data_IF_827749141925
#
_entry.id   IF_827749141925
#
_cell.length_a   1.000
_cell.length_b   1.000
_cell.length_c   1.000
_cell.angle_alpha   90.00
_cell.angle_beta   90.00
_cell.angle_gamma   90.00
#
_symmetry.space_group_name_H-M   'P 1'
#
loop_
_entity.id
_entity.type
_entity.pdbx_description
1 polymer ?
#
# COMPACT_ATOMS: atom_id res chain seq x y z
N UNK A 1 -8.23 17.33 13.44
CA UNK A 1 -7.46 17.33 11.74
C UNK A 1 -6.37 16.61 12.49
N UNK A 2 -6.04 15.22 12.37
CA UNK A 2 -4.34 14.43 12.75
C UNK A 2 -3.92 15.87 11.21
N UNK A 3 -2.97 16.18 10.95
CA UNK A 3 -2.58 17.49 9.74
C UNK A 3 -1.53 15.99 9.44
N UNK A 4 -1.16 16.36 8.13
CA UNK A 4 0.45 15.82 7.66
C UNK A 4 1.59 16.54 8.26
N UNK A 5 1.75 17.28 8.80
CA UNK A 5 2.28 17.50 9.58
C UNK A 5 2.72 16.74 10.98
N UNK A 6 1.75 16.28 11.59
CA UNK A 6 1.98 15.27 12.92
C UNK A 6 2.02 13.88 12.12
N UNK A 7 1.81 13.22 10.89
CA UNK A 7 2.25 12.25 10.06
C UNK A 7 3.99 12.15 10.38
N UNK A 8 4.41 13.45 9.72
CA UNK A 8 5.86 13.94 9.21
C UNK A 8 6.65 13.97 10.55
N UNK A 9 5.88 14.74 11.63
CA UNK A 9 6.65 14.65 13.38
C UNK A 9 6.64 13.11 13.48
N UNK A 10 5.89 12.31 13.30
CA UNK A 10 5.66 10.65 13.94
C UNK A 10 7.17 10.26 13.07
N UNK A 11 7.05 10.10 12.07
CA UNK A 11 7.93 9.52 10.74
C UNK A 11 9.67 9.78 11.38
N UNK A 12 9.51 11.49 11.35
CA UNK A 12 11.21 11.69 12.09
C UNK A 12 11.28 11.21 13.23
N UNK A 13 10.42 11.19 14.40
CA UNK A 13 10.83 11.03 15.65
C UNK A 13 11.35 9.51 15.60
N UNK A 14 10.17 8.78 14.87
CA UNK A 14 10.66 7.09 14.41
C UNK A 14 11.58 7.12 14.59
N UNK A 15 12.27 7.73 12.74
CA UNK A 15 13.44 7.13 12.44
C UNK A 15 14.84 7.34 13.55
N UNK A 16 14.57 8.43 14.12
CA UNK A 16 15.55 9.24 15.34
C UNK A 16 15.91 8.34 16.39
N UNK A 17 14.67 7.85 17.21
CA UNK A 17 14.42 7.18 18.17
C UNK A 17 15.19 5.25 17.59
N UNK A 18 14.82 5.01 16.17
CA UNK A 18 14.75 3.72 15.93
C UNK A 18 15.36 3.61 14.24
N UNK A 19 17.16 3.79 14.39
CA UNK A 19 17.60 3.93 12.97
C UNK A 19 17.75 2.96 12.16
N UNK A 20 17.40 1.63 13.40
CA UNK A 20 17.60 0.26 12.41
C UNK A 20 16.31 -0.42 11.72
N UNK A 21 15.21 0.35 12.67
CA UNK A 21 13.63 -0.07 11.91
C UNK A 21 13.48 0.52 10.86
N UNK A 22 12.32 -0.06 9.95
CA UNK A 22 11.78 0.40 8.76
C UNK A 22 10.22 0.53 8.96
N UNK A 23 9.96 1.89 8.69
CA UNK A 23 8.70 2.57 8.86
C UNK A 23 7.80 2.31 7.61
N UNK A 24 6.59 1.59 7.47
CA UNK A 24 5.81 1.19 6.24
C UNK A 24 4.53 2.35 6.07
N UNK A 25 3.94 2.56 5.46
CA UNK A 25 2.58 3.08 5.53
C UNK A 25 1.94 2.50 5.27
N UNK A 26 0.41 1.72 5.82
CA UNK A 26 0.08 1.01 5.61
C UNK A 26 -1.60 1.23 4.42
N UNK A 27 -1.42 0.71 3.27
CA UNK A 27 -2.64 0.82 2.79
C UNK A 27 -3.78 -0.18 2.87
N UNK A 28 -4.56 0.36 2.93
CA UNK A 28 -5.86 -1.29 3.22
C UNK A 28 -6.99 -0.81 1.84
N UNK A 29 -6.85 -2.03 1.34
CA UNK A 29 -7.61 -1.94 -0.28
C UNK A 29 -9.13 -2.82 -0.37
N UNK A 30 -10.09 -2.73 0.11
CA UNK A 30 -11.25 -3.06 0.24
C UNK A 30 -11.74 -3.17 -1.33
N UNK A 31 -11.44 -4.94 -1.66
CA UNK A 31 -12.50 -5.31 -3.31
C UNK A 31 -13.12 -5.96 -3.21
N UNK A 32 -14.32 -5.33 -2.66
CA UNK A 32 -15.47 -6.35 -2.58
C UNK A 32 -16.46 -5.89 -3.51
N UNK A 33 -16.55 -7.21 -4.57
CA UNK A 33 -17.84 -7.02 -5.80
C UNK A 33 -19.26 -6.89 -5.65
N UNK A 34 -19.58 -6.82 -4.51
CA UNK A 34 -21.53 -7.04 -3.88
C UNK A 34 -21.80 -5.69 -3.27
N UNK A 35 -20.89 -4.93 -2.87
CA UNK A 35 -21.23 -4.01 -2.42
C UNK A 35 -20.88 -2.58 -3.12
N UNK A 36 -22.08 -1.47 -3.29
CA UNK A 36 -21.99 0.04 -3.82
C UNK A 36 -20.78 0.49 -3.24
N UNK A 37 -20.24 0.33 -2.35
CA UNK A 37 -18.64 1.01 -1.89
C UNK A 37 -17.72 -0.01 -1.97
N UNK A 38 -17.90 -0.72 -3.12
CA UNK A 38 -16.28 -1.79 -3.36
C UNK A 38 -15.70 -1.46 -3.86
N UNK A 39 -14.37 -1.62 -4.13
CA UNK A 39 -13.50 -1.26 -5.29
C UNK A 39 -13.17 -2.55 -6.12
N UNK A 40 -12.95 -2.43 -7.77
CA UNK A 40 -12.75 -3.51 -8.32
C UNK A 40 -11.21 -2.99 -8.96
N UNK A 41 -10.69 -4.01 -8.64
CA UNK A 41 -9.14 -3.94 -9.01
C UNK A 41 -9.01 -3.62 -10.29
N UNK A 42 -9.85 -3.84 -11.88
CA UNK A 42 -9.63 -4.09 -12.75
C UNK A 42 -9.64 -2.05 -13.35
N UNK A 43 -10.25 -1.66 -12.52
CA UNK A 43 -10.25 -0.21 -12.24
C UNK A 43 -9.23 0.80 -12.67
N UNK A 44 -8.87 1.02 -13.69
CA UNK A 44 -7.43 2.12 -14.30
C UNK A 44 -7.27 3.21 -12.98
N UNK A 45 -8.59 4.24 -12.38
CA UNK A 45 -8.57 5.40 -11.64
C UNK A 45 -8.04 4.67 -10.06
N UNK A 46 -8.42 3.45 -9.50
CA UNK A 46 -8.14 2.87 -8.52
C UNK A 46 -6.43 2.67 -8.59
N UNK A 47 -6.16 2.03 -9.60
CA UNK A 47 -4.84 1.78 -9.88
C UNK A 47 -4.32 2.93 -9.47
N UNK A 48 -4.45 4.02 -10.28
CA UNK A 48 -3.44 4.95 -10.28
C UNK A 48 -3.93 6.02 -9.41
N UNK A 49 -4.81 5.86 -8.36
CA UNK A 49 -5.11 6.68 -6.68
C UNK A 49 -4.09 5.85 -5.56
N UNK A 50 -4.26 4.41 -6.03
CA UNK A 50 -3.06 3.88 -5.09
C UNK A 50 -1.43 4.09 -5.05
N UNK A 51 -1.24 3.89 -6.37
CA UNK A 51 0.31 4.42 -7.04
C UNK A 51 0.23 5.58 -6.34
N UNK A 52 -0.25 6.83 -6.49
CA UNK A 52 0.30 8.09 -6.04
C UNK A 52 0.05 8.43 -4.61
N UNK A 53 -1.02 7.54 -3.71
CA UNK A 53 -1.03 7.51 -2.87
C UNK A 53 0.24 7.10 -1.98
N UNK A 54 0.76 5.84 -2.74
CA UNK A 54 2.28 4.95 -2.22
C UNK A 54 3.26 6.05 -2.37
N UNK A 55 3.08 6.88 -3.34
CA UNK A 55 4.10 8.00 -3.89
C UNK A 55 4.22 9.05 -3.01
N UNK A 56 3.49 9.24 -2.37
CA UNK A 56 3.41 10.50 -1.22
C UNK A 56 3.32 9.98 -0.09
N UNK A 57 3.43 8.33 0.72
CA UNK A 57 3.36 8.26 1.54
C UNK A 57 5.31 8.20 1.48
N UNK A 58 5.91 8.05 0.69
CA UNK A 58 7.19 7.53 0.65
C UNK A 58 8.18 8.80 0.37
N UNK A 59 7.52 9.30 -0.51
CA UNK A 59 8.22 11.20 -1.75
C UNK A 59 7.73 12.30 -0.77
N UNK A 60 6.63 12.16 -0.11
CA UNK A 60 6.20 13.55 0.97
C UNK A 60 6.48 12.98 2.72
N UNK A 61 5.48 12.16 3.17
CA UNK A 61 5.98 11.64 4.11
C UNK A 61 7.05 11.24 4.89
N UNK A 62 7.93 10.42 4.05
CA UNK A 62 9.07 9.37 4.76
C UNK A 62 9.03 8.79 5.15
N UNK A 63 8.03 7.61 4.74
CA UNK A 63 8.02 6.15 5.10
C UNK A 63 8.87 5.78 4.39
N UNK A 64 9.73 4.56 4.89
CA UNK A 64 10.58 3.86 4.76
C UNK A 64 10.34 2.74 3.01
N UNK A 65 8.52 2.87 3.00
CA UNK A 65 8.17 1.94 2.40
C UNK A 65 6.71 1.56 2.51
N UNK A 66 5.91 1.24 1.36
CA UNK A 66 4.29 0.53 1.86
C UNK A 66 3.79 -0.50 1.97
N UNK A 67 3.14 -0.88 2.71
CA UNK A 67 2.20 -2.23 3.05
C UNK A 67 1.10 -2.18 2.26
N UNK A 68 0.84 -3.01 1.42
CA UNK A 68 -0.60 -3.09 0.25
C UNK A 68 -1.64 -4.31 1.11
N UNK A 69 -2.47 -3.64 1.76
CA UNK A 69 -3.23 -5.42 2.37
C UNK A 69 -4.97 -4.94 1.36
N UNK A 70 -4.66 -5.87 0.58
CA UNK A 70 -5.82 -5.78 -0.64
C UNK A 70 -6.77 -7.37 -0.23
N UNK A 71 -7.72 -6.93 0.31
CA UNK A 71 -8.68 -7.81 0.56
C UNK A 71 -10.49 -7.44 -0.03
N UNK A 72 -10.79 -8.85 -0.50
CA UNK A 72 -10.26 -9.91 -0.47
C UNK A 72 -9.26 -10.30 -1.90
N UNK A 73 -8.52 -11.21 -1.63
CA UNK A 73 -7.61 -11.67 -3.16
C UNK A 73 -7.57 -12.79 -3.29
N UNK A 74 -7.41 -13.34 -4.10
CA UNK A 74 -7.73 -14.74 -4.73
C UNK A 74 -6.52 -14.96 -6.16
N UNK A 75 -6.30 -16.32 -5.68
CA UNK A 75 -5.01 -16.52 -6.83
C UNK A 75 -5.41 -16.36 -8.30
N UNK A 76 -3.81 -16.12 -8.62
CA UNK A 76 -4.26 -16.11 -10.05
C UNK A 76 -4.46 -14.42 -10.36
N UNK A 77 -4.68 -12.92 -9.60
CA UNK A 77 -5.13 -12.10 -9.84
C UNK A 77 -4.30 -11.87 -10.95
N UNK A 78 -4.31 -11.21 -12.28
CA UNK A 78 -3.58 -10.77 -12.67
C UNK A 78 -3.38 -8.44 -12.60
N UNK A 79 -4.72 -8.09 -12.20
CA UNK A 79 -4.93 -6.63 -11.78
C UNK A 79 -4.24 -6.49 -10.72
N UNK A 80 -4.20 -7.61 -9.46
CA UNK A 80 -3.21 -7.35 -8.61
C UNK A 80 -1.55 -7.15 -8.73
N UNK A 81 -1.01 -7.99 -9.76
CA UNK A 81 -0.29 -7.86 -10.37
C UNK A 81 0.05 -6.35 -11.10
N UNK A 82 -0.87 -6.33 -11.91
CA UNK A 82 -1.05 -4.90 -12.56
C UNK A 82 -0.85 -3.78 -11.46
N UNK A 83 -1.57 -3.51 -10.57
CA UNK A 83 -1.57 -2.24 -9.35
C UNK A 83 0.03 -2.52 -8.60
N UNK A 84 0.51 -3.88 -8.25
CA UNK A 84 2.04 -3.71 -7.99
C UNK A 84 2.86 -3.01 -8.80
N UNK A 85 2.78 -3.58 -9.98
CA UNK A 85 3.65 -2.57 -10.88
C UNK A 85 3.04 -1.42 -11.01
N UNK A 86 2.31 -0.88 -10.94
CA UNK A 86 1.95 0.66 -10.95
C UNK A 86 2.69 1.27 -9.72
N UNK A 87 2.50 0.79 -8.56
CA UNK A 87 2.88 0.86 -6.99
C UNK A 87 4.47 0.98 -7.23
N UNK A 88 5.37 -0.12 -7.89
CA UNK A 88 6.88 0.33 -8.03
C UNK A 88 7.15 1.40 -8.56
N UNK A 89 6.59 1.25 -10.13
CA UNK A 89 6.76 2.38 -11.22
C UNK A 89 6.28 3.81 -10.22
N UNK A 90 5.91 4.18 -9.34
CA UNK A 90 5.70 5.16 -9.02
C UNK A 90 6.31 5.18 -7.53
N UNK A 91 6.52 4.44 -6.92
CA UNK A 91 7.70 4.64 -5.37
C UNK A 91 9.40 4.46 -6.00
N UNK A 92 9.95 4.21 -7.05
CA UNK A 92 10.82 3.90 -7.05
C UNK A 92 11.22 2.31 -7.24
N UNK A 93 12.64 2.16 -8.03
CA UNK A 93 13.08 0.45 -7.95
C UNK A 93 13.63 0.02 -6.19
N UNK A 94 14.44 0.60 -5.67
CA UNK A 94 14.81 -0.18 -4.69
C UNK A 94 14.11 0.21 -2.99
N UNK A 95 12.55 0.71 -3.23
CA UNK A 95 11.83 1.29 -2.04
C UNK A 95 10.79 -0.07 -1.74
N UNK A 96 11.25 -0.92 -0.58
CA UNK A 96 10.51 -1.79 -0.25
C UNK A 96 8.95 -1.42 -0.63
N UNK A 97 8.40 -2.32 -0.93
CA UNK A 97 6.76 -3.03 -0.88
C UNK A 97 6.61 -4.17 -0.01
N UNK A 98 6.35 -4.20 0.77
CA UNK A 98 4.95 -5.47 1.52
C UNK A 98 3.48 -5.53 1.31
N UNK A 99 3.57 -6.60 1.19
CA UNK A 99 1.68 -7.15 0.76
C UNK A 99 1.10 -7.88 1.93
N UNK A 100 -0.01 -7.88 2.44
CA UNK A 100 -0.70 -8.78 3.44
C UNK A 100 -1.28 -9.63 2.57
N UNK A 101 -0.08 -11.27 2.49
CA UNK A 101 -1.16 -12.76 1.91
C UNK A 101 -1.77 -12.92 3.51
N UNK A 102 -3.21 -13.44 2.45
CA UNK A 102 -4.10 -14.12 3.50
C UNK A 102 -3.47 -15.50 3.63
N UNK A 103 -3.71 -16.37 4.99
CA UNK A 103 -3.32 -17.63 4.71
C UNK A 103 -4.18 -18.46 3.36
N UNK A 104 -3.14 -19.47 2.81
CA UNK A 104 -4.28 -20.29 2.17
C UNK A 104 -4.91 -21.22 3.37
N UNK A 105 -6.35 -21.31 3.31
CA UNK A 105 -7.00 -22.18 4.09
C UNK A 105 -7.59 -23.27 3.26
N UNK A 106 -7.61 -23.09 1.46
CA UNK A 106 -8.39 -24.15 0.78
C UNK A 106 -7.60 -25.47 1.32
N UNK A 107 -8.27 -26.68 1.53
CA UNK A 107 -7.87 -28.09 1.68
C UNK A 107 -7.12 -28.39 0.80
N UNK A 108 -5.87 -28.76 0.50
CA UNK A 108 -4.97 -29.14 -0.31
C UNK A 108 -5.53 -30.98 -0.52
#
# INVERSE_FOLDING_TARGET
>A
MQSRDGVMDFVDNFKQTYPEARLYGWIEIWTNLDNEDGYRLDDEELQENVADFSARMVNELGFDGVFLDVKPLFTGNEDFLKLLRNVRASVGLDTPIAIAVPADLTPG
#
